data_IF_776084140630
#
_entry.id   IF_776084140630
#
_cell.length_a   1.000
_cell.length_b   1.000
_cell.length_c   1.000
_cell.angle_alpha   90.00
_cell.angle_beta   90.00
_cell.angle_gamma   90.00
#
_symmetry.space_group_name_H-M   'P 1'
#
loop_
_entity.id
_entity.type
_entity.pdbx_description
1 polymer ?
#
# COMPACT_ATOMS: atom_id res chain seq x y z
N UNK A 1 13.83 22.72 -3.27
CA UNK A 1 14.03 21.77 -2.67
C UNK A 1 13.55 20.85 -2.55
N UNK A 2 13.42 19.32 -2.99
CA UNK A 2 12.30 18.49 -2.85
C UNK A 2 11.91 18.25 -1.65
N UNK A 3 10.94 17.67 -0.92
CA UNK A 3 10.66 17.40 0.61
C UNK A 3 9.35 16.15 0.51
N UNK A 4 9.81 15.16 0.80
CA UNK A 4 9.12 13.51 0.90
C UNK A 4 8.49 13.67 2.36
N UNK A 5 6.96 13.57 2.04
CA UNK A 5 6.25 13.31 3.32
C UNK A 5 5.85 12.06 3.28
N UNK A 6 5.59 11.09 4.07
CA UNK A 6 4.81 10.11 4.58
C UNK A 6 3.89 9.80 5.43
N UNK A 7 3.07 8.69 4.94
CA UNK A 7 1.66 8.24 5.82
C UNK A 7 1.59 6.97 6.32
N UNK A 8 1.85 6.32 7.41
CA UNK A 8 1.96 4.79 7.37
C UNK A 8 0.22 4.28 7.53
N UNK A 9 -0.20 3.19 7.17
CA UNK A 9 -1.51 2.75 7.71
C UNK A 9 -1.11 1.21 7.71
N UNK A 10 -2.07 0.55 8.81
CA UNK A 10 -2.18 -0.69 9.04
C UNK A 10 -3.30 -0.84 8.63
N UNK A 11 -3.59 -2.34 8.20
CA UNK A 11 -4.87 -3.02 7.64
C UNK A 11 -4.98 -4.56 7.74
N UNK A 12 -5.54 -5.40 8.11
CA UNK A 12 -5.82 -7.07 8.55
C UNK A 12 -6.03 -7.94 7.30
N UNK A 13 -5.48 -8.38 6.43
CA UNK A 13 -6.06 -9.14 5.79
C UNK A 13 -5.58 -10.57 5.64
N UNK A 14 -6.60 -11.55 4.89
CA UNK A 14 -6.33 -12.54 4.27
C UNK A 14 -5.75 -12.42 2.99
N UNK A 15 -5.07 -13.76 2.61
CA UNK A 15 -4.32 -14.07 1.52
C UNK A 15 -4.07 -15.47 1.09
N UNK A 16 -3.91 -15.96 0.16
CA UNK A 16 -2.78 -16.92 -0.23
C UNK A 16 -2.06 -16.78 -1.79
N UNK A 17 -0.54 -17.29 -1.74
CA UNK A 17 0.01 -17.25 -3.45
C UNK A 17 -0.43 -18.40 -3.91
N UNK A 18 -1.03 -18.51 -4.93
CA UNK A 18 -1.71 -19.27 -6.05
C UNK A 18 -0.62 -20.02 -6.63
N UNK A 19 0.44 -19.72 -6.76
CA UNK A 19 1.73 -19.94 -7.86
C UNK A 19 2.57 -20.73 -6.85
N UNK A 20 3.05 -20.65 -5.79
CA UNK A 20 4.04 -21.55 -4.63
C UNK A 20 3.91 -22.73 -5.22
N UNK A 21 4.93 -23.85 -5.45
CA UNK A 21 5.22 -25.26 -5.27
C UNK A 21 3.86 -25.95 -4.14
N UNK A 22 3.97 -27.10 -4.29
CA UNK A 22 2.97 -27.84 -3.75
C UNK A 22 3.33 -27.80 -2.11
N UNK A 23 2.81 -27.66 -1.46
CA UNK A 23 3.12 -28.26 0.34
C UNK A 23 4.35 -26.71 0.45
N UNK A 24 3.86 -25.54 -0.13
CA UNK A 24 4.60 -24.35 0.53
C UNK A 24 3.89 -23.34 1.25
N UNK A 25 4.00 -22.94 2.32
CA UNK A 25 2.74 -22.25 3.65
C UNK A 25 2.50 -21.21 3.03
N UNK A 26 3.06 -20.47 1.79
CA UNK A 26 2.48 -19.34 1.44
C UNK A 26 0.81 -19.65 0.52
N UNK A 27 0.82 -20.88 0.09
CA UNK A 27 0.05 -21.42 -0.67
C UNK A 27 -0.95 -22.02 0.16
N UNK A 28 -1.13 -21.80 1.41
CA UNK A 28 -2.28 -21.76 2.35
C UNK A 28 -2.99 -20.96 2.22
N UNK A 29 -4.29 -21.15 3.10
CA UNK A 29 -5.03 -19.70 3.51
C UNK A 29 -4.34 -19.24 4.82
N UNK A 30 -4.11 -17.88 4.97
CA UNK A 30 -3.44 -17.19 6.04
C UNK A 30 -3.50 -15.67 6.09
N UNK A 31 -2.80 -14.84 6.97
CA UNK A 31 -3.03 -13.70 6.59
C UNK A 31 -2.24 -12.87 7.41
N UNK A 32 -2.25 -11.89 7.22
CA UNK A 32 -1.09 -10.42 8.08
C UNK A 32 -1.53 -9.38 8.45
N UNK A 33 -1.27 -8.80 9.51
CA UNK A 33 -0.98 -7.23 10.08
C UNK A 33 -0.11 -6.49 9.00
N UNK A 34 -0.82 -5.99 7.88
CA UNK A 34 -0.02 -4.95 6.48
C UNK A 34 0.23 -3.95 7.06
N UNK A 35 1.03 -3.52 6.85
CA UNK A 35 1.73 -1.93 6.67
C UNK A 35 1.75 -1.62 5.28
N UNK A 36 1.02 -0.66 4.80
CA UNK A 36 1.55 -0.13 4.10
C UNK A 36 1.97 1.85 4.52
N UNK A 37 3.10 2.08 3.69
CA UNK A 37 3.28 3.02 3.90
C UNK A 37 3.35 4.29 2.64
N UNK A 38 2.53 5.44 2.37
CA UNK A 38 2.50 6.34 1.13
C UNK A 38 3.78 7.40 1.42
N UNK A 39 4.79 7.71 0.05
CA UNK A 39 5.24 8.44 0.14
C UNK A 39 4.67 9.47 -1.42
N UNK A 40 4.75 10.92 -0.60
CA UNK A 40 4.43 11.83 -1.32
C UNK A 40 5.77 12.91 -1.57
N UNK A 41 6.24 13.65 -2.84
CA UNK A 41 7.18 14.49 -2.96
C UNK A 41 6.72 15.51 -3.75
N UNK A 42 6.88 16.91 -2.62
CA UNK A 42 7.04 17.86 -3.39
C UNK A 42 7.53 19.13 -2.97
N UNK A 43 7.05 20.40 -3.39
CA UNK A 43 7.82 21.67 -2.86
C UNK A 43 6.81 21.68 -1.21
N UNK A 44 7.41 22.07 0.06
CA UNK A 44 6.63 22.76 1.28
C UNK A 44 6.23 24.11 0.55
N UNK A 45 4.58 24.49 0.80
CA UNK A 45 4.31 25.74 0.91
C UNK A 45 4.60 27.00 1.54
N UNK A 46 4.84 28.31 1.44
CA UNK A 46 5.39 29.06 2.30
C UNK A 46 4.50 29.36 3.28
N UNK A 47 2.98 29.30 2.86
CA UNK A 47 2.06 29.82 3.98
C UNK A 47 2.05 28.89 4.79
N UNK A 48 1.66 27.54 4.53
CA UNK A 48 1.12 26.28 5.26
C UNK A 48 2.43 25.51 6.29
N UNK A 49 3.70 25.86 5.78
CA UNK A 49 4.63 25.40 5.51
C UNK A 49 4.98 23.94 5.67
N UNK A 50 3.71 23.05 4.96
CA UNK A 50 3.62 21.65 4.55
C UNK A 50 3.54 21.35 3.18
N UNK A 51 4.11 19.81 3.10
CA UNK A 51 3.95 19.62 1.28
C UNK A 51 2.12 19.35 1.17
N UNK A 52 1.75 18.95 2.26
CA UNK A 52 0.53 18.15 2.33
C UNK A 52 -0.21 18.17 3.43
N UNK A 53 -1.45 17.99 4.07
CA UNK A 53 -1.94 17.52 5.24
C UNK A 53 -2.30 16.39 5.30
N UNK A 54 -1.87 15.71 6.53
CA UNK A 54 -1.45 14.12 6.49
C UNK A 54 -3.03 13.53 6.84
N UNK A 55 -4.04 14.79 6.97
CA UNK A 55 -5.70 13.97 6.73
C UNK A 55 -6.22 14.22 5.40
N UNK A 56 -5.77 14.82 4.66
CA UNK A 56 -5.84 15.04 3.13
C UNK A 56 -5.29 13.54 2.86
N UNK A 57 -4.09 12.89 2.61
CA UNK A 57 -3.41 11.69 2.60
C UNK A 57 -4.12 10.74 3.09
N UNK A 58 -4.97 10.74 4.22
CA UNK A 58 -5.80 9.73 4.65
C UNK A 58 -7.22 9.67 4.24
N UNK A 59 -7.60 11.19 3.29
CA UNK A 59 -8.77 10.64 2.77
C UNK A 59 -8.92 10.08 1.68
N UNK A 60 -7.35 10.53 1.01
CA UNK A 60 -7.43 9.96 -0.19
C UNK A 60 -7.43 8.68 -0.18
N UNK A 61 -6.66 8.16 0.81
CA UNK A 61 -6.24 6.79 0.73
C UNK A 61 -7.68 5.73 1.01
N UNK A 62 -8.28 6.62 1.85
CA UNK A 62 -9.71 5.49 2.58
C UNK A 62 -10.66 4.62 1.48
N UNK A 63 -10.66 5.43 0.37
CA UNK A 63 -11.60 4.00 -0.46
C UNK A 63 -10.94 2.66 -0.76
N UNK A 64 -9.94 2.81 -0.79
CA UNK A 64 -8.79 1.95 -1.29
C UNK A 64 -8.72 0.72 0.44
N UNK A 65 -8.64 1.74 1.22
CA UNK A 65 -8.00 1.25 2.47
C UNK A 65 -9.40 -0.06 2.76
N UNK A 66 -10.75 0.51 2.61
CA UNK A 66 -11.97 0.00 2.86
C UNK A 66 -11.76 -1.09 1.85
N UNK A 67 -10.94 -1.24 1.15
CA UNK A 67 -11.37 -2.75 0.44
C UNK A 67 -10.51 -3.36 0.47
N UNK A 68 -9.33 -3.30 1.46
CA UNK A 68 -8.14 -4.12 1.98
C UNK A 68 -8.29 -4.53 3.30
N UNK A 69 -8.84 -3.70 4.25
CA UNK A 69 -8.68 -3.92 5.83
C UNK A 69 -10.21 -5.32 5.94
N UNK A 70 -9.64 -5.79 6.65
CA UNK A 70 -10.47 -6.90 7.06
C UNK A 70 -11.36 -7.94 5.82
N UNK A 71 -10.66 -8.25 4.93
CA UNK A 71 -10.92 -8.35 3.31
C UNK A 71 -9.90 -9.71 2.94
N UNK A 72 -10.16 -10.61 2.25
CA UNK A 72 -9.61 -11.21 1.29
C UNK A 72 -8.94 -10.73 -0.15
N UNK A 73 -7.57 -10.51 -0.29
CA UNK A 73 -7.00 -9.99 -1.05
C UNK A 73 -7.39 -10.58 -2.33
N UNK A 74 -7.05 -11.96 -2.50
CA UNK A 74 -7.59 -12.92 -4.05
C UNK A 74 -8.95 -12.66 -4.42
N UNK A 75 -10.00 -11.76 -3.46
CA UNK A 75 -11.29 -11.81 -4.23
C UNK A 75 -11.12 -10.77 -5.27
N UNK A 76 -10.10 -9.53 -4.64
CA UNK A 76 -10.09 -8.17 -5.21
C UNK A 76 -9.46 -8.11 -6.66
N UNK A 77 -10.07 -7.76 -7.65
CA UNK A 77 -9.73 -7.18 -8.71
C UNK A 77 -8.20 -7.15 -8.92
N UNK A 78 -7.37 -7.09 -9.74
CA UNK A 78 -6.20 -7.00 -9.66
C UNK A 78 -5.35 -7.93 -8.79
N UNK A 79 -5.41 -8.21 -7.51
CA UNK A 79 -5.36 -9.03 -6.35
C UNK A 79 -5.07 -10.31 -6.35
N UNK A 80 -5.37 -11.31 -7.79
CA UNK A 80 -5.54 -12.89 -7.83
C UNK A 80 -4.59 -13.39 -7.39
N UNK A 81 -3.06 -12.98 -7.00
CA UNK A 81 -1.73 -13.02 -6.99
C UNK A 81 -0.80 -12.39 -5.59
N UNK A 82 -2.10 -12.45 -4.58
CA UNK A 82 -1.39 -10.89 -3.60
C UNK A 82 0.03 -11.05 -3.24
N UNK A 83 0.97 -10.86 -3.88
CA UNK A 83 2.59 -10.90 -3.01
C UNK A 83 2.57 -9.32 -2.76
N UNK A 84 3.66 -8.71 -1.87
CA UNK A 84 4.19 -7.88 -1.54
C UNK A 84 3.75 -6.92 -2.91
N UNK A 85 4.50 -7.13 -3.91
CA UNK A 85 5.05 -6.48 -4.86
C UNK A 85 3.87 -5.79 -5.99
N UNK A 86 3.37 -6.89 -5.64
CA UNK A 86 1.46 -7.01 -6.52
C UNK A 86 1.04 -5.85 -6.23
N UNK A 87 0.46 -6.16 -4.64
CA UNK A 87 0.07 -5.24 -3.82
C UNK A 87 0.77 -3.88 -3.64
N UNK A 88 1.67 -3.63 -3.91
CA UNK A 88 2.64 -2.56 -3.56
C UNK A 88 2.30 -1.70 -5.28
N UNK A 89 2.51 -2.73 -6.09
CA UNK A 89 2.23 -1.73 -7.59
C UNK A 89 0.73 -1.59 -7.44
N UNK A 90 -0.57 -2.36 -7.29
CA UNK A 90 -1.73 -2.25 -7.01
C UNK A 90 -2.15 -0.83 -6.70
N UNK A 91 -2.08 -0.62 -5.10
CA UNK A 91 -2.30 0.17 -4.15
C UNK A 91 -1.56 1.28 -5.41
N UNK A 92 -0.12 1.90 -5.96
CA UNK A 92 0.32 2.73 -6.91
C UNK A 92 -0.58 2.80 -8.11
N UNK A 93 -1.40 1.86 -8.60
CA UNK A 93 -1.93 2.19 -9.88
C UNK A 93 -3.30 2.83 -9.10
N UNK A 94 -3.90 2.46 -8.06
CA UNK A 94 -4.88 2.79 -7.84
C UNK A 94 -4.96 4.45 -7.30
N UNK A 95 -3.72 4.34 -6.67
CA UNK A 95 -3.73 6.06 -5.99
C UNK A 95 -2.60 7.19 -6.62
N UNK A 96 -2.48 6.54 -7.70
CA UNK A 96 -0.96 7.53 -8.83
C UNK A 96 -2.57 8.77 -9.41
N UNK A 97 -3.23 8.09 -10.00
CA UNK A 97 -4.56 8.84 -10.91
C UNK A 97 -5.08 10.04 -9.77
N UNK A 98 -5.34 9.57 -8.25
CA UNK A 98 -6.07 10.61 -7.05
C UNK A 98 -4.70 11.83 -6.88
N UNK A 99 -4.13 11.14 -6.80
CA UNK A 99 -2.77 11.78 -5.86
C UNK A 99 -0.90 11.83 -7.14
N UNK A 100 -1.01 13.08 -7.66
CA UNK A 100 -0.15 12.86 -8.31
C UNK A 100 1.11 12.86 -7.91
N UNK A 101 1.17 13.75 -6.53
CA UNK A 101 2.38 13.82 -5.70
C UNK A 101 3.04 12.52 -5.65
N UNK A 102 2.65 11.32 -5.48
CA UNK A 102 2.66 10.19 -4.79
C UNK A 102 4.19 9.54 -5.44
N UNK A 103 5.16 9.35 -4.64
CA UNK A 103 6.61 8.91 -4.93
C UNK A 103 7.37 7.30 -4.61
N UNK A 104 6.23 6.90 -3.57
CA UNK A 104 6.77 5.81 -3.12
C UNK A 104 5.89 4.99 -2.48
N UNK A 105 5.03 3.50 -2.75
CA UNK A 105 4.34 3.30 -1.92
C UNK A 105 5.16 1.91 -1.23
N UNK A 106 5.22 1.37 0.01
CA UNK A 106 5.90 0.49 0.54
C UNK A 106 4.80 -0.46 1.63
N UNK A 107 4.82 -2.24 1.19
CA UNK A 107 4.36 -2.50 1.94
C UNK A 107 5.22 -3.34 2.74
N UNK A 108 5.07 -3.85 3.62
CA UNK A 108 5.27 -4.78 4.70
C UNK A 108 4.27 -5.75 5.08
N UNK A 109 4.35 -7.10 4.65
CA UNK A 109 3.57 -8.33 4.79
C UNK A 109 4.01 -8.36 6.33
N UNK A 110 5.22 -8.52 6.92
CA UNK A 110 5.22 -8.75 8.35
C UNK A 110 6.50 -7.54 8.78
N UNK A 111 6.65 -7.65 10.11
CA UNK A 111 7.56 -6.61 10.99
C UNK A 111 8.89 -6.94 10.16
N UNK A 112 9.26 -7.53 9.86
CA UNK A 112 10.84 -7.70 9.08
C UNK A 112 10.95 -8.01 7.73
N UNK A 113 9.82 -7.67 6.86
CA UNK A 113 10.07 -7.71 5.19
C UNK A 113 9.22 -7.11 4.25
N UNK A 114 9.31 -6.50 3.55
CA UNK A 114 8.69 -5.94 2.50
C UNK A 114 9.34 -5.72 1.53
N UNK A 115 8.32 -4.69 0.30
CA UNK A 115 8.63 -4.30 -0.77
C UNK A 115 8.63 -2.86 -0.77
N UNK A 116 8.99 -1.83 -1.77
CA UNK A 116 8.92 -1.17 -2.10
C UNK A 116 8.86 -0.49 -3.66
N UNK A 117 7.78 0.09 -4.13
CA UNK A 117 7.23 0.08 -5.35
C UNK A 117 7.36 1.62 -5.46
N UNK A 118 8.61 2.50 -6.61
CA UNK A 118 8.29 3.67 -7.20
C UNK A 118 8.36 3.84 -8.50
N UNK A 119 7.18 4.01 -9.34
CA UNK A 119 6.49 3.91 -10.63
C UNK A 119 7.80 4.36 -11.48
#
# INVERSE_FOLDING_TARGET
MSTTLFKEFQFEAAHRLPHVPEGHKCGRLHGHSFLVRLEITGEVDAYTGWVMDFAELKAAFAPIYDRLDHHYLNDIPGLSNPTSEVLAKWIWDEMKPILPELSAVMIKETCTAGCVYRG
#
